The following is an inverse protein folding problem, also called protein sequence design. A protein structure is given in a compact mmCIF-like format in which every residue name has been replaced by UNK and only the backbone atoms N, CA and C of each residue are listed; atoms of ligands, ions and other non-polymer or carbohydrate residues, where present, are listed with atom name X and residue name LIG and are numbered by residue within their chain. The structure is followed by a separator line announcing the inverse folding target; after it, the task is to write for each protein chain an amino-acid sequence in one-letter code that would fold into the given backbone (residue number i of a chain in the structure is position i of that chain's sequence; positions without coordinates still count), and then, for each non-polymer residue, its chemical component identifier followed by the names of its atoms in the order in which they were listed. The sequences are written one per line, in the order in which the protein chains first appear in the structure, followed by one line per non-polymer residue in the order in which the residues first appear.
data_IF_579048441879
#
_entry.id   IF_579048441879
#
_cell.length_a   1.000
_cell.length_b   1.000
_cell.length_c   1.000
_cell.angle_alpha   90.00
_cell.angle_beta   90.00
_cell.angle_gamma   90.00
#
_symmetry.space_group_name_H-M   'P 1'
#
loop_
_entity.id
_entity.type
_entity.pdbx_description
1 polymer ?
#
# COMPACT_ATOMS: atom_id res chain seq x y z
N UNK A 1 11.82 15.61 33.90
CA UNK A 1 11.71 14.35 33.76
C UNK A 1 11.75 13.22 32.36
N UNK A 2 13.03 12.43 32.18
CA UNK A 2 13.79 11.84 31.34
C UNK A 2 13.15 11.40 30.42
N UNK A 3 12.92 11.72 29.31
CA UNK A 3 12.62 10.95 27.81
C UNK A 3 13.78 9.76 27.45
N UNK A 4 13.75 9.30 28.15
CA UNK A 4 14.83 8.18 27.88
C UNK A 4 14.84 6.48 27.93
N UNK A 5 13.86 6.03 26.86
CA UNK A 5 13.80 4.45 27.01
C UNK A 5 12.48 4.33 25.91
N UNK A 6 12.60 4.91 24.73
CA UNK A 6 11.84 3.97 23.44
C UNK A 6 12.89 4.22 22.41
N UNK A 7 13.44 2.65 22.08
CA UNK A 7 14.39 2.72 20.90
C UNK A 7 15.86 2.82 21.21
N UNK A 8 16.24 2.22 22.22
CA UNK A 8 18.08 1.91 21.27
C UNK A 8 18.06 1.09 19.97
N UNK A 9 18.05 1.67 19.31
CA UNK A 9 18.14 0.57 17.37
C UNK A 9 17.33 0.76 16.53
N UNK A 10 16.00 1.64 16.66
CA UNK A 10 15.74 1.86 15.45
C UNK A 10 15.87 3.41 14.79
N UNK A 11 16.60 3.55 13.83
CA UNK A 11 16.38 4.42 12.77
C UNK A 11 15.76 5.14 11.68
N UNK A 12 14.57 5.95 12.46
CA UNK A 12 14.06 6.63 11.34
C UNK A 12 14.41 7.24 10.00
N UNK A 13 15.47 7.12 10.05
CA UNK A 13 15.98 7.90 8.54
C UNK A 13 16.78 6.99 8.05
N UNK A 14 16.96 5.26 8.46
CA UNK A 14 17.41 4.09 7.43
C UNK A 14 17.01 4.30 6.13
N UNK A 15 18.11 4.17 5.59
CA UNK A 15 18.24 4.38 3.66
C UNK A 15 17.82 2.83 4.00
N UNK A 16 16.42 3.17 3.14
CA UNK A 16 16.15 1.64 2.53
C UNK A 16 16.05 1.59 1.04
N UNK A 17 16.25 2.26 0.38
CA UNK A 17 16.45 2.38 -1.38
C UNK A 17 17.44 2.98 -1.70
N UNK A 18 18.44 1.70 -2.57
CA UNK A 18 19.67 1.95 -3.14
C UNK A 18 19.50 1.89 -4.88
N UNK A 19 20.10 2.57 -5.56
CA UNK A 19 19.47 2.59 -6.82
C UNK A 19 18.61 2.95 -7.20
N UNK A 20 17.16 2.56 -6.86
CA UNK A 20 15.53 2.49 -7.49
C UNK A 20 15.49 1.08 -7.03
N UNK A 21 15.98 0.01 -6.28
CA UNK A 21 15.30 -0.88 -5.51
C UNK A 21 15.55 -0.80 -3.70
N UNK A 22 14.53 -1.46 -3.75
CA UNK A 22 13.85 -1.51 -2.14
C UNK A 22 14.68 -2.93 -2.01
N UNK A 23 15.17 -2.63 -0.79
CA UNK A 23 15.35 -4.12 0.44
C UNK A 23 14.08 -4.34 0.91
N UNK A 24 13.79 -5.60 0.37
CA UNK A 24 12.49 -6.31 0.85
C UNK A 24 12.28 -6.69 2.35
N UNK A 25 13.51 -7.07 2.81
CA UNK A 25 13.48 -7.52 3.85
C UNK A 25 13.48 -6.52 4.97
N UNK A 26 14.76 -5.29 4.65
CA UNK A 26 14.95 -4.00 5.65
C UNK A 26 13.83 -3.40 5.61
N UNK A 27 13.00 -3.45 4.55
CA UNK A 27 11.88 -2.63 3.88
C UNK A 27 10.44 -2.84 5.39
N UNK A 28 10.45 -4.36 5.25
CA UNK A 28 9.26 -5.17 6.03
C UNK A 28 9.86 -4.66 7.29
N UNK A 29 11.03 -5.06 7.66
CA UNK A 29 11.10 -4.77 9.71
C UNK A 29 11.20 -3.46 9.22
N UNK A 30 11.69 -2.66 8.90
CA UNK A 30 11.23 -1.34 9.29
C UNK A 30 10.03 -0.95 9.21
N UNK A 31 8.84 -1.09 8.16
CA UNK A 31 7.78 -0.40 8.89
C UNK A 31 6.98 -1.31 9.67
N UNK A 32 7.28 -2.58 10.25
CA UNK A 32 6.86 -3.10 11.30
C UNK A 32 7.13 -2.66 12.58
N UNK A 33 8.26 -2.61 12.64
CA UNK A 33 9.06 -1.77 13.73
C UNK A 33 8.33 0.04 13.86
N UNK A 34 8.35 0.57 12.61
CA UNK A 34 7.79 1.86 12.87
C UNK A 34 6.31 2.27 13.25
N UNK A 35 5.32 1.00 12.85
CA UNK A 35 4.20 0.72 13.31
C UNK A 35 3.93 -0.12 14.87
N UNK A 36 4.62 -0.45 15.11
CA UNK A 36 4.81 -1.15 16.06
C UNK A 36 5.04 0.23 17.56
N UNK A 37 6.04 0.82 17.12
CA UNK A 37 6.61 1.96 18.23
C UNK A 37 5.33 3.15 17.91
N UNK A 38 4.54 3.24 17.01
CA UNK A 38 3.60 4.32 16.56
C UNK A 38 2.36 4.16 17.55
N UNK A 39 2.16 2.77 17.17
CA UNK A 39 0.62 1.62 17.84
C UNK A 39 0.78 1.71 19.41
N UNK A 40 1.96 1.82 20.19
CA UNK A 40 2.84 2.30 21.69
C UNK A 40 2.56 3.86 21.96
N UNK A 41 2.41 4.87 21.27
CA UNK A 41 2.96 6.14 21.58
C UNK A 41 2.30 6.48 21.86
N UNK A 42 1.34 7.52 22.68
CA UNK A 42 0.76 8.40 23.45
C UNK A 42 -0.17 8.46 22.20
N UNK A 43 0.55 9.00 21.14
CA UNK A 43 -0.49 9.69 19.76
C UNK A 43 -1.28 7.90 19.47
N UNK A 44 -0.82 7.44 19.28
CA UNK A 44 -1.39 5.79 18.95
C UNK A 44 -2.64 5.12 19.62
N UNK A 45 -2.24 5.04 21.16
CA UNK A 45 -3.19 4.97 22.19
C UNK A 45 -4.29 5.90 22.09
N UNK A 46 -4.12 7.43 21.97
CA UNK A 46 -5.11 8.24 21.91
C UNK A 46 -6.17 8.31 20.57
N UNK A 47 -5.25 7.49 19.72
CA UNK A 47 -6.43 7.53 17.90
C UNK A 47 -6.93 5.80 18.66
N UNK A 48 -6.35 5.12 19.57
CA UNK A 48 -7.23 3.72 19.52
C UNK A 48 -8.21 4.10 20.56
N UNK A 49 -8.24 4.85 21.35
CA UNK A 49 -9.39 5.32 22.24
C UNK A 49 -10.38 5.86 21.59
N UNK A 50 -10.39 5.81 20.46
CA UNK A 50 -11.50 6.99 19.14
C UNK A 50 -11.97 6.20 18.60
N UNK A 51 -11.68 4.38 18.64
CA UNK A 51 -11.36 3.86 17.49
C UNK A 51 -11.14 3.50 16.62
N UNK A 52 -9.74 4.42 16.41
CA UNK A 52 -8.64 4.45 15.14
C UNK A 52 -7.68 3.49 15.39
N UNK A 53 -7.54 2.66 14.52
CA UNK A 53 -7.13 1.33 15.04
C UNK A 53 -5.02 2.13 14.38
N UNK A 54 -4.30 2.39 15.32
CA UNK A 54 -3.06 2.91 14.90
C UNK A 54 -1.87 1.74 13.82
N UNK A 55 -1.69 1.71 12.74
CA UNK A 55 -0.53 1.16 12.26
C UNK A 55 -1.02 0.65 10.95
N UNK A 56 -2.34 0.46 10.98
CA UNK A 56 -3.02 -0.44 9.78
C UNK A 56 -2.85 0.73 8.47
N UNK A 57 -3.08 1.93 7.88
CA UNK A 57 -2.57 2.64 7.08
C UNK A 57 -1.30 3.26 6.97
N UNK A 58 -0.35 3.36 8.06
CA UNK A 58 0.65 3.53 8.12
C UNK A 58 1.46 2.74 7.25
N UNK A 59 1.33 1.75 7.95
CA UNK A 59 1.83 0.31 6.97
C UNK A 59 2.08 0.48 5.48
N UNK A 60 0.85 0.49 4.98
CA UNK A 60 0.73 0.82 3.62
C UNK A 60 1.46 1.95 2.81
N UNK A 61 0.56 2.88 3.68
CA UNK A 61 1.57 4.13 3.13
C UNK A 61 3.06 3.91 3.17
N UNK A 62 3.92 3.54 4.62
CA UNK A 62 5.27 3.33 4.18
C UNK A 62 5.22 2.00 3.17
N UNK A 63 4.73 1.35 2.71
CA UNK A 63 5.08 0.42 1.55
C UNK A 63 5.04 0.86 0.25
N UNK A 64 3.98 1.96 0.03
CA UNK A 64 3.40 2.67 -1.31
C UNK A 64 4.97 3.75 -1.70
N UNK A 65 5.53 4.13 -0.15
CA UNK A 65 6.58 5.24 -0.42
C UNK A 65 7.85 4.48 -0.66
N UNK A 66 8.27 3.77 -0.21
CA UNK A 66 9.37 2.60 -0.87
C UNK A 66 8.97 2.34 -2.08
N UNK A 67 8.22 1.27 -2.33
CA UNK A 67 7.81 0.83 -3.74
C UNK A 67 7.79 1.35 -5.31
N UNK A 68 7.30 2.70 -4.61
CA UNK A 68 5.88 3.12 -6.02
C UNK A 68 6.23 4.47 -6.02
N UNK A 69 6.93 5.62 -5.02
CA UNK A 69 8.26 6.82 -4.95
C UNK A 69 9.12 6.61 -4.83
N UNK A 70 9.86 5.07 -3.89
CA UNK A 70 11.05 5.07 -3.95
C UNK A 70 11.71 5.89 -3.09
N UNK A 71 11.15 5.94 -1.78
CA UNK A 71 11.51 7.27 -0.86
C UNK A 71 11.09 6.71 0.25
N UNK A 72 12.17 7.00 1.49
CA UNK A 72 11.69 6.42 3.03
C UNK A 72 11.13 7.90 3.74
N UNK A 73 10.13 7.01 4.32
CA UNK A 73 9.39 8.11 5.26
C UNK A 73 10.61 9.56 5.32
N UNK A 74 11.44 9.34 5.93
CA UNK A 74 12.25 10.73 6.21
C UNK A 74 13.00 11.55 5.09
N UNK A 75 12.76 10.65 4.17
CA UNK A 75 12.65 11.75 2.95
C UNK A 75 11.68 12.83 1.98
N UNK A 76 10.84 11.77 2.24
CA UNK A 76 9.27 12.41 1.31
C UNK A 76 9.22 14.02 1.86
N UNK A 77 9.18 14.92 0.89
CA UNK A 77 8.58 16.02 1.14
C UNK A 77 6.98 15.84 0.57
N UNK A 78 6.33 17.16 0.73
CA UNK A 78 4.69 17.45 0.74
C UNK A 78 4.54 16.82 -0.37
N UNK A 79 4.80 17.23 -1.53
CA UNK A 79 5.04 16.42 -2.65
C UNK A 79 4.48 14.84 -3.12
N UNK A 80 5.80 14.43 -2.24
CA UNK A 80 5.59 13.14 -2.38
C UNK A 80 4.65 12.75 -1.18
N UNK A 81 4.33 13.26 0.05
CA UNK A 81 3.00 12.57 0.66
C UNK A 81 1.66 13.04 -0.59
N UNK A 82 1.53 13.81 -0.89
CA UNK A 82 0.69 13.63 -1.82
C UNK A 82 0.19 12.97 -2.71
N UNK A 83 1.22 12.17 -2.94
CA UNK A 83 1.58 11.84 -4.70
C UNK A 83 1.70 10.05 -3.80
N UNK A 84 2.01 9.61 -2.97
CA UNK A 84 1.78 8.44 -1.87
C UNK A 84 0.17 8.52 -1.49
N UNK A 85 -0.41 9.68 -0.69
CA UNK A 85 -2.35 9.23 -0.88
C UNK A 85 -3.15 9.11 -1.96
N UNK A 86 -2.64 9.60 -3.25
CA UNK A 86 -3.40 9.63 -4.80
C UNK A 86 -3.25 7.78 -4.83
N UNK A 87 -2.18 7.59 -4.59
CA UNK A 87 -1.51 5.93 -4.77
C UNK A 87 -2.25 4.91 -4.09
N UNK A 88 -2.32 5.59 -2.72
CA UNK A 88 -3.02 4.74 -1.44
C UNK A 88 -4.65 4.72 -1.94
N UNK A 89 -5.28 5.81 -2.53
CA UNK A 89 -6.59 5.47 -2.80
C UNK A 89 -7.13 4.62 -3.86
N UNK A 90 -6.12 4.29 -4.70
CA UNK A 90 -6.60 3.26 -5.98
C UNK A 90 -5.99 2.04 -5.10
N UNK A 91 -5.42 1.74 -4.18
CA UNK A 91 -5.21 0.56 -3.46
C UNK A 91 -6.25 0.15 -2.49
N UNK A 92 -6.52 1.18 -1.74
CA UNK A 92 -7.34 0.75 -0.73
C UNK A 92 -8.52 0.35 -0.94
N UNK A 93 -8.99 -0.71 -0.86
CA UNK A 93 -10.31 -1.38 -0.60
C UNK A 93 -11.30 -1.63 0.67
N UNK A 94 -11.40 0.06 0.77
CA UNK A 94 -12.01 0.27 1.84
C UNK A 94 -13.91 1.22 1.43
N UNK A 95 -14.66 0.67 2.28
CA UNK A 95 -15.48 1.38 2.54
C UNK A 95 -15.58 3.07 2.88
N UNK A 96 -16.37 3.40 2.63
CA UNK A 96 -16.26 5.43 2.81
C UNK A 96 -15.69 5.33 4.43
N UNK A 97 -16.29 4.65 5.77
CA UNK A 97 -15.79 4.39 6.99
C UNK A 97 -14.08 4.30 6.99
N UNK A 98 -13.14 4.11 5.98
CA UNK A 98 -11.84 3.72 5.80
C UNK A 98 -11.59 4.67 5.74
N UNK A 99 -11.83 6.51 5.67
CA UNK A 99 -11.56 7.46 5.09
C UNK A 99 -11.50 8.10 6.97
N UNK A 100 -12.53 7.89 7.65
CA UNK A 100 -12.31 8.32 8.87
C UNK A 100 -11.30 7.59 9.91
N UNK A 101 -10.62 6.48 9.03
CA UNK A 101 -9.58 5.70 9.84
C UNK A 101 -8.07 6.33 9.34
N UNK A 102 -7.83 6.27 8.09
CA UNK A 102 -6.83 6.86 7.41
C UNK A 102 -6.27 8.10 8.05
N UNK A 103 -6.98 9.13 7.49
CA UNK A 103 -6.34 10.48 7.80
C UNK A 103 -6.14 10.83 9.05
N UNK A 104 -7.24 10.48 9.71
CA UNK A 104 -6.36 10.69 11.49
C UNK A 104 -5.34 10.31 11.76
N UNK A 105 -5.22 8.50 11.71
CA UNK A 105 -4.32 7.73 11.39
C UNK A 105 -2.97 8.45 11.13
N UNK A 106 -2.65 8.43 9.66
CA UNK A 106 -1.80 8.96 9.40
C UNK A 106 -1.28 10.93 9.77
N UNK A 107 -2.26 11.49 9.75
CA UNK A 107 -2.09 12.79 11.12
C UNK A 107 -1.16 12.44 12.69
N UNK A 108 -2.34 11.50 13.37
CA UNK A 108 -1.45 11.22 14.50
C UNK A 108 -0.23 10.68 13.98
N UNK A 109 0.46 9.62 13.26
CA UNK A 109 1.69 9.98 12.70
C UNK A 109 2.46 10.53 12.83
N UNK A 110 2.02 11.82 11.76
CA UNK A 110 3.23 13.36 11.79
C UNK A 110 3.31 13.99 13.32
N UNK A 111 2.10 13.54 14.23
CA UNK A 111 2.90 14.24 15.73
C UNK A 111 3.59 12.90 15.86
N UNK A 112 3.46 11.79 15.82
CA UNK A 112 4.24 10.73 16.66
C UNK A 112 5.49 11.39 16.28
N UNK A 113 5.77 11.20 14.85
CA UNK A 113 7.38 11.48 14.04
C UNK A 113 7.90 12.56 14.40
N UNK A 114 7.18 13.92 14.50
CA UNK A 114 7.69 15.25 15.26
C UNK A 114 7.97 14.89 16.03
N UNK A 115 7.32 14.32 17.67
CA UNK A 115 7.74 13.97 18.92
C UNK A 115 9.15 12.74 18.91
N UNK A 116 8.85 11.86 18.33
CA UNK A 116 9.57 10.91 18.92
C UNK A 116 11.31 11.05 18.25
N UNK A 117 10.98 11.47 16.46
CA UNK A 117 12.07 11.51 16.16
C UNK A 117 12.99 12.69 15.59
N UNK A 118 12.24 14.12 16.37
CA UNK A 118 12.66 15.13 15.82
C UNK A 118 12.43 15.61 14.47
N UNK A 119 11.17 14.84 13.67
CA UNK A 119 11.15 15.05 12.46
C UNK A 119 10.70 16.53 11.98
N UNK A 120 11.55 17.26 11.58
CA UNK A 120 11.28 18.66 11.14
C UNK A 120 10.32 18.87 9.66
N UNK A 121 9.94 17.65 8.88
CA UNK A 121 8.93 17.91 8.02
C UNK A 121 7.87 17.27 9.17
N UNK A 122 7.57 17.18 9.42
CA UNK A 122 6.08 16.35 10.73
C UNK A 122 5.26 17.48 10.26
N UNK A 123 5.48 18.44 10.06
CA UNK A 123 4.14 19.55 10.38
C UNK A 123 3.60 19.60 9.02
N UNK A 124 4.62 20.19 8.23
CA UNK A 124 4.86 19.69 6.77
C UNK A 124 3.57 18.82 5.84
N UNK A 125 3.87 17.95 6.50
CA UNK A 125 3.38 16.61 6.24
C UNK A 125 2.03 16.45 6.78
N UNK A 126 1.37 16.91 7.84
CA UNK A 126 0.59 17.01 8.46
C UNK A 126 -0.84 17.98 7.75
N UNK A 127 -0.34 19.02 7.32
CA UNK A 127 -1.02 20.03 6.70
C UNK A 127 -0.81 19.39 4.80
N UNK A 128 -0.13 18.79 4.35
CA UNK A 128 -0.25 18.31 2.90
C UNK A 128 -1.70 17.30 3.71
N UNK A 129 -1.23 16.10 4.19
CA UNK A 129 -2.77 15.20 4.35
C UNK A 129 -3.83 15.95 4.68
N UNK A 130 -4.00 16.55 5.39
CA UNK A 130 -5.00 17.40 6.08
C UNK A 130 -5.64 18.27 4.70
N UNK A 131 -4.92 18.53 3.98
CA UNK A 131 -5.25 19.87 2.57
C UNK A 131 -6.08 19.04 1.63
N UNK A 132 -5.16 17.07 1.03
CA UNK A 132 -6.01 16.45 0.66
C UNK A 132 -6.76 15.46 0.77
N UNK A 133 -7.24 15.40 2.17
CA UNK A 133 -8.48 14.49 3.07
C UNK A 133 -9.74 14.40 1.96
N UNK A 134 -9.98 15.84 1.17
CA UNK A 134 -11.04 15.69 0.78
C UNK A 134 -10.64 15.11 -0.79
N UNK A 135 -9.87 15.32 -1.44
CA UNK A 135 -9.51 14.69 -2.77
C UNK A 135 -9.16 12.98 -3.06
N UNK A 136 -8.72 12.73 -1.45
CA UNK A 136 -8.42 11.41 -1.36
C UNK A 136 -9.68 11.21 -1.01
N UNK A 137 -10.45 11.40 -0.47
CA UNK A 137 -12.07 10.82 0.05
C UNK A 137 -12.88 10.49 -1.17
N UNK A 138 -12.92 11.52 -2.20
CA UNK A 138 -13.10 11.18 -3.82
C UNK A 138 -12.59 10.27 -4.27
N UNK A 139 -11.10 10.46 -4.38
CA UNK A 139 -10.59 9.06 -5.19
C UNK A 139 -11.01 7.56 -4.56
N UNK A 140 -11.02 7.49 -3.61
CA UNK A 140 -11.62 6.01 -2.80
C UNK A 140 -12.57 5.63 -3.23
N UNK A 141 -13.49 6.45 -3.50
CA UNK A 141 -15.12 6.18 -4.46
C UNK A 141 -15.34 6.20 -6.01
N UNK A 142 -14.07 6.85 -6.13
CA UNK A 142 -13.87 6.80 -7.59
C UNK A 142 -13.86 5.07 -8.28
N UNK A 143 -15.14 4.25 -8.83
CA UNK A 143 -15.04 3.26 -9.23
C UNK A 143 -14.11 2.79 -10.49
N UNK A 144 -14.31 3.74 -11.24
CA UNK A 144 -12.84 4.03 -12.30
C UNK A 144 -11.74 4.09 -12.16
N UNK A 145 -10.91 4.65 -10.97
CA UNK A 145 -9.72 4.94 -10.72
C UNK A 145 -9.44 3.58 -9.71
N UNK A 146 -10.37 2.46 -9.81
CA UNK A 146 -9.56 1.13 -8.54
C UNK A 146 -9.13 0.69 -9.37
N UNK A 147 -7.94 -0.03 -8.81
CA UNK A 147 -6.92 -1.00 -9.53
C UNK A 147 -8.00 -2.55 -10.07
N UNK A 148 -8.19 -3.33 -10.82
CA UNK A 148 -8.02 -4.88 -11.05
C UNK A 148 -8.52 -5.33 -9.91
N UNK A 149 -7.37 -5.06 -8.93
CA UNK A 149 -8.17 -6.32 -7.65
C UNK A 149 -9.02 -5.53 -6.58
N UNK A 150 -9.14 -4.73 -6.46
CA UNK A 150 -10.03 -3.70 -5.88
C UNK A 150 -11.36 -4.06 -6.09
N UNK A 151 -11.59 -3.60 -7.95
CA UNK A 151 -12.79 -3.61 -8.78
C UNK A 151 -13.38 -5.46 -8.33
N UNK A 152 -12.35 -6.10 -8.68
CA UNK A 152 -12.92 -7.69 -8.29
C UNK A 152 -13.29 -7.34 -7.02
N UNK A 153 -12.83 -7.19 -5.78
CA UNK A 153 -13.12 -7.21 -4.55
C UNK A 153 -14.31 -6.63 -4.09
N UNK A 154 -14.62 -5.17 -4.69
CA UNK A 154 -15.74 -4.60 -4.82
C UNK A 154 -17.11 -5.47 -5.54
N UNK A 155 -16.91 -5.97 -6.52
CA UNK A 155 -17.86 -6.81 -7.18
C UNK A 155 -18.57 -7.56 -6.58
N UNK A 156 -17.14 -8.74 -5.83
CA UNK A 156 -17.89 -9.57 -5.04
C UNK A 156 -18.77 -9.39 -3.68
N UNK A 157 -18.19 -7.97 -2.79
CA UNK A 157 -18.95 -7.14 -1.94
C UNK A 157 -20.35 -6.88 -2.71
N UNK A 158 -20.41 -6.61 -3.61
CA UNK A 158 -21.60 -5.49 -4.36
C UNK A 158 -23.00 -6.88 -4.46
N UNK A 159 -22.00 -8.25 -4.80
CA UNK A 159 -22.69 -9.68 -5.25
C UNK A 159 -23.62 -10.39 -3.70
N UNK A 160 -23.07 -9.95 -2.68
CA UNK A 160 -23.27 -10.25 -1.33
C UNK A 160 -22.52 -11.56 -0.69
N UNK A 161 -21.36 -11.64 -1.25
CA UNK A 161 -19.92 -12.64 -0.76
C UNK A 161 -19.85 -11.73 0.67
N UNK A 162 -19.48 -13.00 1.72
CA UNK A 162 -18.41 -12.43 2.91
C UNK A 162 -17.26 -12.82 2.72
N UNK A 163 -16.17 -11.67 1.94
CA UNK A 163 -15.32 -11.36 1.71
C UNK A 163 -13.95 -11.54 2.79
N UNK A 164 -14.88 -11.67 4.30
CA UNK A 164 -14.02 -11.36 5.17
C UNK A 164 -13.30 -12.73 5.91
N UNK A 165 -14.04 -14.33 5.28
CA UNK A 165 -13.93 -15.23 5.05
C UNK A 165 -13.10 -15.99 4.31
N UNK A 166 -12.32 -17.48 4.73
CA UNK A 166 -11.54 -17.93 3.55
C UNK A 166 -12.95 -18.71 3.04
N UNK A 167 -13.81 -19.10 2.86
CA UNK A 167 -14.73 -19.77 2.44
C UNK A 167 -15.43 -18.92 1.32
N UNK A 168 -16.17 -17.57 1.86
CA UNK A 168 -16.60 -16.64 1.21
C UNK A 168 -15.54 -16.10 0.19
N UNK A 169 -14.29 -16.00 0.52
CA UNK A 169 -13.01 -15.27 -0.64
C UNK A 169 -13.18 -16.64 -1.66
N UNK A 170 -12.78 -17.84 -1.28
CA UNK A 170 -12.80 -19.05 -2.01
C UNK A 170 -14.10 -18.73 -3.28
N UNK A 171 -15.17 -18.96 -2.60
CA UNK A 171 -17.04 -19.08 -3.24
C UNK A 171 -16.75 -18.14 -4.29
N UNK A 172 -16.29 -16.66 -3.97
CA UNK A 172 -16.19 -15.83 -5.20
C UNK A 172 -14.93 -15.85 -6.28
N UNK A 173 -14.10 -16.41 -5.65
CA UNK A 173 -12.48 -17.14 -6.61
C UNK A 173 -13.45 -17.94 -7.39
N UNK A 174 -14.11 -19.37 -7.46
CA UNK A 174 -14.69 -20.03 -8.01
C UNK A 174 -15.56 -19.09 -9.15
N UNK A 175 -16.52 -18.17 -8.70
CA UNK A 175 -17.69 -17.28 -9.60
C UNK A 175 -16.73 -16.86 -10.86
N UNK A 176 -15.64 -16.03 -10.40
CA UNK A 176 -14.99 -15.46 -11.11
C UNK A 176 -14.11 -15.98 -12.35
N UNK A 177 -13.23 -17.41 -11.96
CA UNK A 177 -13.02 -17.86 -12.49
C UNK A 177 -13.76 -18.64 -13.77
N UNK A 178 -14.99 -19.27 -13.88
CA UNK A 178 -16.11 -19.43 -14.23
C UNK A 178 -16.62 -18.89 -15.04
N UNK A 179 -16.74 -17.12 -14.65
CA UNK A 179 -17.04 -15.84 -15.66
C UNK A 179 -15.86 -15.90 -16.65
N UNK A 180 -14.52 -15.89 -16.53
CA UNK A 180 -13.64 -15.69 -16.98
C UNK A 180 -13.67 -16.55 -18.02
N UNK A 181 -13.58 -17.76 -18.11
CA UNK A 181 -13.53 -19.02 -18.73
C UNK A 181 -14.76 -19.13 -19.68
N UNK A 182 -16.04 -18.71 -19.40
CA UNK A 182 -17.00 -18.08 -20.43
C UNK A 182 -17.17 -16.97 -21.10
N UNK A 183 -16.41 -15.74 -20.50
CA UNK A 183 -15.52 -15.31 -21.30
C UNK A 183 -14.68 -15.35 -22.69
N UNK A 184 -13.80 -16.31 -22.34
CA UNK A 184 -12.56 -16.81 -23.50
C UNK A 184 -13.33 -17.75 -24.10
N UNK A 185 -14.27 -18.78 -23.61
CA UNK A 185 -15.02 -19.08 -24.87
C UNK A 185 -15.92 -18.44 -25.47
N UNK A 186 -16.52 -17.67 -25.30
CA UNK A 186 -17.16 -16.61 -25.93
C UNK A 186 -16.60 -15.75 -27.17
N UNK A 187 -15.12 -15.14 -26.48
CA UNK A 187 -14.19 -14.22 -27.43
C UNK A 187 -13.30 -15.44 -28.40
N UNK A 188 -13.64 -16.83 -28.08
CA UNK A 188 -12.68 -18.06 -29.45
C UNK A 188 -13.74 -18.14 -30.52
N UNK A 189 -14.27 -17.33 -30.80
CA UNK A 189 -14.39 -17.00 -32.27
C UNK A 189 -14.18 -16.07 -32.67
N UNK A 190 -12.61 -15.22 -32.24
CA UNK A 190 -11.47 -14.29 -32.77
C UNK A 190 -10.37 -15.20 -31.79
N UNK A 191 -9.45 -14.74 -33.12
CA UNK A 191 -7.99 -15.28 -32.54
C UNK A 191 -7.32 -15.34 -31.33
N UNK A 192 -6.09 -16.47 -30.57
CA UNK A 192 -6.38 -16.35 -28.98
C UNK A 192 -4.63 -15.57 -28.75
N UNK A 193 -4.63 -14.43 -27.51
CA UNK A 193 -3.98 -14.31 -26.79
C UNK A 193 -2.91 -15.67 -25.89
N UNK A 194 -2.28 -16.28 -26.43
CA UNK A 194 -2.24 -16.90 -25.12
C UNK A 194 -1.29 -16.53 -23.82
N UNK A 195 -1.84 -16.52 -22.74
CA UNK A 195 -1.57 -16.65 -21.67
C UNK A 195 -2.89 -16.85 -20.52
N UNK A 196 -2.86 -18.21 -19.74
CA UNK A 196 -4.03 -18.21 -19.40
C UNK A 196 -3.96 -16.88 -18.13
N UNK A 197 -5.14 -16.70 -17.62
CA UNK A 197 -5.26 -15.55 -16.25
C UNK A 197 -4.68 -15.70 -15.12
N UNK A 198 -4.44 -17.19 -14.73
CA UNK A 198 -4.23 -17.62 -13.54
C UNK A 198 -2.46 -17.63 -13.87
N UNK A 199 -1.21 -17.40 -15.02
CA UNK A 199 0.00 -17.17 -15.11
C UNK A 199 0.27 -16.21 -15.32
N UNK A 200 -0.66 -15.45 -15.90
CA UNK A 200 -0.72 -14.07 -15.51
C UNK A 200 -0.94 -13.08 -13.89
N UNK A 201 -1.59 -13.91 -13.10
CA UNK A 201 -2.27 -13.51 -11.78
C UNK A 201 -0.76 -14.13 -11.21
N UNK A 202 -0.82 -15.33 -11.33
CA UNK A 202 0.87 -16.09 -10.87
C UNK A 202 2.08 -15.49 -10.97
N UNK A 203 2.31 -14.78 -11.81
CA UNK A 203 3.70 -13.58 -12.58
C UNK A 203 3.15 -12.44 -11.79
N UNK A 204 1.92 -11.75 -10.72
CA UNK A 204 1.90 -10.81 -10.24
C UNK A 204 1.33 -11.22 -8.75
N UNK A 205 1.08 -12.43 -8.34
CA UNK A 205 1.02 -12.91 -6.91
C UNK A 205 1.41 -14.38 -6.72
N UNK A 206 2.76 -14.50 -6.46
CA UNK A 206 4.16 -15.55 -5.92
C UNK A 206 3.45 -15.54 -5.15
N UNK A 207 2.82 -16.85 -4.71
CA UNK A 207 2.66 -17.79 -3.68
C UNK A 207 1.86 -17.34 -2.10
N UNK A 208 0.77 -17.09 -2.47
CA UNK A 208 -0.14 -16.41 -1.30
C UNK A 208 -0.95 -17.32 -0.83
N UNK A 209 -1.91 -18.44 -1.20
CA UNK A 209 -2.85 -19.12 -1.25
C UNK A 209 -2.01 -20.10 0.00
N UNK A 210 -2.55 -19.81 1.59
CA UNK A 210 -2.17 -20.88 2.64
C UNK A 210 -1.60 -19.32 3.88
N UNK A 211 -2.36 -18.59 4.63
CA UNK A 211 -2.31 -19.17 6.18
C UNK A 211 -3.87 -17.50 6.36
N UNK A 212 -4.24 -18.07 7.49
CA UNK A 212 -5.31 -17.72 7.93
C UNK A 212 -4.87 -16.36 8.58
N UNK A 213 -5.78 -15.37 8.53
CA UNK A 213 -5.64 -14.39 9.84
C UNK A 213 -6.86 -14.00 10.72
N UNK A 214 -6.87 -13.83 11.73
CA UNK A 214 -8.34 -13.60 12.41
C UNK A 214 -9.41 -12.08 12.13
N UNK A 215 -10.97 -12.27 12.53
CA UNK A 215 -11.65 -11.72 12.04
C UNK A 215 -11.42 -9.82 12.34
N UNK A 216 -11.56 -9.50 11.88
CA UNK A 216 -11.81 -7.99 12.20
C UNK A 216 -11.19 -6.97 11.42
N UNK A 217 -9.92 -7.00 10.22
CA UNK A 217 -8.63 -6.98 9.49
C UNK A 217 -9.59 -6.36 7.74
N UNK A 218 -9.49 -5.20 7.46
CA UNK A 218 -9.05 -4.46 6.15
C UNK A 218 -8.15 -5.57 5.66
N UNK A 219 -9.10 -6.02 4.56
CA UNK A 219 -8.30 -6.63 3.52
C UNK A 219 -7.15 -6.18 3.03
N UNK A 220 -5.73 -6.07 2.96
CA UNK A 220 -4.60 -5.84 2.99
C UNK A 220 -4.14 -7.00 1.18
N UNK A 221 -4.20 -6.28 0.17
CA UNK A 221 -3.64 -7.05 -0.92
C UNK A 221 -2.04 -6.89 -1.39
N UNK A 222 -1.07 -6.71 -0.15
CA UNK A 222 0.05 -6.13 -0.60
C UNK A 222 1.17 -7.07 0.17
N UNK A 223 0.71 -8.43 0.95
CA UNK A 223 1.29 -9.37 1.46
C UNK A 223 2.01 -10.74 0.53
N UNK A 224 3.01 -11.07 0.51
CA UNK A 224 3.77 -12.48 0.14
C UNK A 224 4.61 -12.76 -1.03
N UNK A 225 5.89 -12.77 -0.91
CA UNK A 225 7.49 -12.79 -1.70
C UNK A 225 7.08 -13.94 -2.16
N UNK A 226 8.45 -14.24 -2.88
CA UNK A 226 9.51 -15.14 -3.85
C UNK A 226 9.30 -16.56 -3.85
N UNK A 227 8.79 -17.65 -4.67
CA UNK A 227 8.77 -18.50 -4.78
C UNK A 227 9.36 -18.79 -6.26
N UNK A 228 10.60 -19.21 -6.67
CA UNK A 228 11.69 -19.21 -7.77
C UNK A 228 11.27 -20.43 -8.78
N UNK A 229 10.46 -20.39 -9.79
CA UNK A 229 10.85 -21.23 -11.18
C UNK A 229 11.40 -20.09 -12.27
N UNK A 230 12.00 -20.90 -13.08
CA UNK A 230 13.11 -20.69 -14.43
C UNK A 230 11.88 -20.36 -15.97
N UNK A 231 12.77 -19.76 -16.41
CA UNK A 231 12.15 -19.67 -17.90
C UNK A 231 11.74 -18.69 -18.52
N UNK A 232 12.14 -17.32 -18.89
CA UNK A 232 11.85 -16.44 -20.46
C UNK A 232 11.70 -15.54 -20.34
N UNK A 233 12.32 -14.44 -20.28
CA UNK A 233 12.16 -12.99 -20.81
C UNK A 233 11.44 -12.07 -19.35
N UNK A 234 12.43 -11.65 -18.43
CA UNK A 234 11.80 -11.11 -17.21
C UNK A 234 10.93 -9.87 -17.71
N UNK A 235 9.92 -9.27 -16.23
CA UNK A 235 8.84 -7.81 -16.49
C UNK A 235 9.64 -6.93 -15.53
N UNK A 236 10.94 -7.01 -15.65
CA UNK A 236 12.45 -6.21 -14.70
C UNK A 236 12.43 -4.87 -15.60
N UNK A 237 12.43 -5.35 -16.82
CA UNK A 237 13.42 -4.20 -17.64
C UNK A 237 12.14 -3.20 -18.07
N UNK A 238 10.74 -3.20 -18.49
CA UNK A 238 10.12 -2.50 -18.28
C UNK A 238 9.93 -1.74 -16.95
N UNK A 239 9.57 -2.05 -15.80
CA UNK A 239 9.63 -1.59 -14.76
C UNK A 239 10.87 -0.64 -14.35
N UNK A 240 12.15 -1.13 -14.95
CA UNK A 240 13.53 0.33 -14.29
C UNK A 240 13.13 0.93 -15.50
N UNK A 241 12.93 0.54 -16.76
CA UNK A 241 12.46 1.91 -17.68
C UNK A 241 11.59 3.56 -16.73
N UNK A 242 10.65 2.41 -16.51
CA UNK A 242 9.89 3.65 -16.18
C UNK A 242 10.30 4.33 -14.63
N UNK A 243 10.50 3.69 -13.48
CA UNK A 243 11.54 4.07 -12.51
C UNK A 243 12.12 4.90 -12.75
N UNK A 244 13.24 4.47 -13.97
CA UNK A 244 14.51 5.88 -14.71
C UNK A 244 13.71 6.90 -15.29
N UNK A 245 12.44 6.64 -15.81
CA UNK A 245 11.83 8.10 -16.67
C UNK A 245 11.31 8.65 -15.15
N UNK A 246 10.79 8.06 -14.45
CA UNK A 246 10.39 8.96 -12.85
C UNK A 246 11.41 9.78 -11.95
N UNK A 247 12.43 8.78 -11.88
CA UNK A 247 13.90 9.22 -11.58
C UNK A 247 14.13 10.75 -11.91
N UNK A 248 14.14 10.48 -13.67
CA UNK A 248 14.75 11.46 -14.37
C UNK A 248 14.15 12.94 -14.35
N UNK A 249 12.87 13.05 -13.87
CA UNK A 249 11.56 14.05 -14.12
C UNK A 249 11.84 14.03 -12.30
N UNK A 250 12.05 14.06 -11.60
CA UNK A 250 12.02 13.99 -9.89
C UNK A 250 13.16 14.57 -9.82
N UNK A 251 14.83 14.19 -10.47
CA UNK A 251 15.89 14.81 -9.92
C UNK A 251 15.68 15.99 -10.63
N UNK A 252 15.33 15.96 -11.68
CA UNK A 252 14.98 17.34 -12.49
C UNK A 252 14.03 18.23 -12.00
N UNK A 253 12.88 17.89 -11.18
CA UNK A 253 11.97 19.00 -10.55
C UNK A 253 13.02 19.53 -9.26
N UNK A 254 13.29 18.56 -8.40
CA UNK A 254 14.19 18.95 -7.58
C UNK A 254 15.44 20.03 -7.17
N UNK A 255 16.14 19.77 -8.78
CA UNK A 255 17.24 20.79 -9.32
C UNK A 255 16.84 22.13 -9.96
N UNK A 256 15.53 22.35 -10.09
CA UNK A 256 14.97 23.36 -10.46
C UNK A 256 14.18 24.11 -9.26
N UNK A 257 14.06 23.76 -8.16
CA UNK A 257 13.74 24.58 -7.02
C UNK A 257 14.69 24.96 -6.02
N UNK A 258 16.29 24.57 -6.05
CA UNK A 258 17.42 25.16 -5.55
C UNK A 258 17.62 26.25 -6.16
#
# INVERSE_FOLDING_TARGET
MSQRAMGEGFDFRKKLVDEGEVDDEAAYEYAEELCRQFAKSPEGVALAARGVEPGCYLEIFVDHSLRYIGVSPAEMDADDVRETLDGLAEKIAASPEGLDQAIPELEGFCDFAGRAFAFDKATAWKHAIHDHASAFGRAIRDTPRWGMAKSMLMEGLSRGYDLTTKEGIDEWMHVKQAEFAARVESEKGSAPSAMPLMDRLRSIFGGVIGRSAPAGKTLYIGDLGDGELDGSATPTSIRKKEKARRKKSKASRRRNRR
#
